data_IF_694706493750
#
_entry.id   IF_694706493750
#
_cell.length_a   1.000
_cell.length_b   1.000
_cell.length_c   1.000
_cell.angle_alpha   90.00
_cell.angle_beta   90.00
_cell.angle_gamma   90.00
#
_symmetry.space_group_name_H-M   'P 1'
#
loop_
_entity.id
_entity.type
_entity.pdbx_description
1 polymer ?
#
# COMPACT_ATOMS: atom_id res chain seq x y z
N UNK A 1 20.56 -30.36 9.56
CA UNK A 1 22.01 -30.29 8.58
C UNK A 1 21.35 -30.40 7.24
N UNK A 2 21.64 -29.05 6.80
CA UNK A 2 21.84 -28.82 5.36
C UNK A 2 22.91 -28.97 4.42
N UNK A 3 23.02 -29.86 3.69
CA UNK A 3 24.04 -29.56 2.94
C UNK A 3 24.07 -28.89 1.60
N UNK A 4 25.07 -28.79 1.32
CA UNK A 4 25.35 -27.54 0.29
C UNK A 4 25.73 -28.13 -0.92
N UNK A 5 25.23 -28.66 -1.95
CA UNK A 5 25.65 -28.83 -3.19
C UNK A 5 24.88 -28.51 -4.55
N UNK A 6 25.78 -27.90 -5.40
CA UNK A 6 25.35 -27.36 -6.79
C UNK A 6 25.12 -25.76 -6.66
N UNK A 7 26.02 -24.96 -5.97
CA UNK A 7 25.97 -23.39 -7.21
C UNK A 7 26.78 -23.67 -8.18
N UNK A 8 25.72 -24.02 -9.76
CA UNK A 8 25.97 -23.27 -10.81
C UNK A 8 26.45 -21.99 -10.98
N UNK A 9 27.54 -21.63 -11.20
CA UNK A 9 28.51 -20.48 -11.73
C UNK A 9 27.37 -19.50 -12.18
N UNK A 10 26.61 -18.80 -11.51
CA UNK A 10 25.77 -17.52 -11.66
C UNK A 10 27.16 -16.40 -11.46
N UNK A 11 27.40 -16.16 -13.34
CA UNK A 11 27.99 -14.46 -13.59
C UNK A 11 26.96 -13.69 -12.68
N UNK A 12 28.61 -12.80 -12.05
CA UNK A 12 28.07 -11.29 -11.61
C UNK A 12 28.14 -10.59 -13.06
N UNK A 13 26.59 -10.64 -13.17
CA UNK A 13 26.03 -9.53 -14.20
C UNK A 13 26.42 -8.61 -13.63
N UNK A 14 27.52 -7.52 -14.45
CA UNK A 14 28.06 -6.26 -14.81
C UNK A 14 27.09 -4.99 -14.28
N UNK A 15 27.11 -4.30 -13.21
CA UNK A 15 26.08 -3.06 -13.09
C UNK A 15 25.22 -2.64 -13.57
N UNK A 16 23.72 -3.25 -12.52
CA UNK A 16 22.54 -3.22 -13.28
C UNK A 16 22.62 -1.32 -12.68
N UNK A 17 22.21 -0.62 -13.32
CA UNK A 17 22.22 0.94 -12.76
C UNK A 17 21.14 1.00 -11.48
N UNK A 18 21.32 1.52 -9.94
CA UNK A 18 20.84 1.50 -9.20
C UNK A 18 20.58 3.26 -9.10
N UNK A 19 19.46 3.47 -9.94
CA UNK A 19 18.50 4.67 -10.03
C UNK A 19 18.69 5.32 -8.20
N UNK A 20 18.13 4.93 -7.68
CA UNK A 20 17.99 5.63 -6.44
C UNK A 20 19.06 5.82 -5.71
N UNK A 21 19.49 4.38 -5.69
CA UNK A 21 21.00 4.37 -4.78
C UNK A 21 21.88 5.35 -4.28
N UNK A 22 22.53 6.12 -5.19
CA UNK A 22 23.91 7.08 -5.10
C UNK A 22 22.61 8.12 -3.85
N UNK A 23 21.84 8.72 -4.37
CA UNK A 23 20.97 9.85 -3.37
C UNK A 23 20.50 9.40 -2.49
N UNK A 24 20.34 8.24 -2.20
CA UNK A 24 20.31 7.55 -0.81
C UNK A 24 21.54 7.29 0.32
N UNK A 25 22.34 6.39 -0.10
CA UNK A 25 23.73 6.63 -0.04
C UNK A 25 24.01 7.80 1.00
N UNK A 26 24.01 9.05 0.02
CA UNK A 26 24.35 10.05 0.30
C UNK A 26 23.76 10.99 1.58
N UNK A 27 22.39 9.99 1.84
CA UNK A 27 21.61 10.54 2.79
C UNK A 27 21.54 9.88 4.29
N UNK A 28 21.81 8.20 4.22
CA UNK A 28 21.95 7.57 5.35
C UNK A 28 22.62 8.35 6.52
N UNK A 29 24.25 8.72 6.19
CA UNK A 29 25.11 9.16 7.13
C UNK A 29 24.74 9.90 8.36
N UNK A 30 23.98 11.17 7.69
CA UNK A 30 23.76 12.57 8.29
C UNK A 30 22.42 11.97 8.99
N UNK A 31 21.24 11.28 8.74
CA UNK A 31 20.31 10.80 9.00
C UNK A 31 20.83 9.93 10.24
N UNK A 32 21.83 8.98 10.14
CA UNK A 32 21.42 8.16 11.02
C UNK A 32 22.71 8.59 12.45
N UNK A 33 23.35 10.10 11.91
CA UNK A 33 23.51 10.72 13.10
C UNK A 33 22.79 11.39 13.81
N UNK A 34 22.11 11.99 13.13
CA UNK A 34 20.74 13.05 13.58
C UNK A 34 19.73 12.35 14.38
N UNK A 35 19.80 10.40 14.66
CA UNK A 35 18.85 10.32 15.14
C UNK A 35 20.16 9.82 16.32
N UNK A 36 21.15 9.13 16.14
CA UNK A 36 22.07 9.05 17.34
C UNK A 36 22.02 10.22 18.47
N UNK A 37 22.39 11.49 17.87
CA UNK A 37 21.72 12.36 18.81
C UNK A 37 21.01 12.77 19.32
N UNK A 38 19.76 12.69 18.66
CA UNK A 38 18.34 13.06 19.22
C UNK A 38 18.26 11.80 20.38
N UNK A 39 18.75 10.44 20.09
CA UNK A 39 18.51 9.68 20.83
C UNK A 39 19.05 9.28 22.50
N UNK A 40 20.12 10.81 22.14
CA UNK A 40 21.58 10.70 23.22
C UNK A 40 20.76 11.81 24.29
N UNK A 41 20.31 12.87 23.48
CA UNK A 41 19.73 14.09 24.32
C UNK A 41 18.57 13.44 24.59
N UNK A 42 17.31 13.13 23.75
CA UNK A 42 15.99 12.92 24.63
C UNK A 42 15.71 11.26 24.73
N UNK A 43 16.70 10.60 24.48
CA UNK A 43 16.21 9.22 24.88
C UNK A 43 15.28 8.77 25.80
N UNK A 44 15.07 9.52 27.11
CA UNK A 44 14.45 9.02 28.32
C UNK A 44 13.29 9.98 28.25
N UNK A 45 13.09 10.72 27.67
CA UNK A 45 11.59 11.48 27.59
C UNK A 45 10.64 10.68 27.28
N UNK A 46 9.72 11.06 28.23
CA UNK A 46 8.16 10.62 28.17
C UNK A 46 7.83 11.46 27.05
N UNK A 47 7.15 10.20 25.63
CA UNK A 47 6.51 11.11 24.67
C UNK A 47 5.08 10.81 24.59
N UNK A 48 4.65 10.08 25.56
CA UNK A 48 3.25 9.56 25.82
C UNK A 48 3.08 8.87 27.25
N UNK A 49 1.67 8.54 27.45
CA UNK A 49 1.83 6.99 28.57
C UNK A 49 0.81 6.32 28.22
N UNK A 50 1.05 5.03 28.48
CA UNK A 50 0.11 3.92 27.87
C UNK A 50 -1.05 3.76 28.92
N UNK A 51 -2.52 3.14 28.55
CA UNK A 51 -3.08 2.95 29.63
C UNK A 51 -4.32 1.80 29.21
N UNK A 52 -5.10 1.07 30.24
CA UNK A 52 -5.46 -0.12 30.04
C UNK A 52 -6.39 -0.06 28.99
N UNK A 53 -6.86 0.82 28.76
CA UNK A 53 -7.99 0.80 27.12
C UNK A 53 -7.14 0.82 25.54
N UNK A 54 -5.81 1.60 26.03
CA UNK A 54 -5.46 1.61 24.71
C UNK A 54 -4.76 -0.29 24.59
N UNK A 55 -4.50 -0.72 25.44
CA UNK A 55 -4.11 -1.93 25.60
C UNK A 55 -5.11 -2.93 24.37
N UNK A 56 -6.18 -2.61 25.36
CA UNK A 56 -7.45 -3.78 24.90
C UNK A 56 -7.93 -3.26 23.60
N UNK A 57 -7.91 -1.88 23.29
CA UNK A 57 -8.38 -1.08 22.36
C UNK A 57 -7.37 -1.03 20.94
N UNK A 58 -7.04 -2.37 20.88
CA UNK A 58 -5.98 -2.32 19.42
C UNK A 58 -4.69 -1.16 19.54
N UNK A 59 -3.94 -0.75 20.21
CA UNK A 59 -3.10 0.19 20.40
C UNK A 59 -3.21 1.63 19.81
N UNK A 60 -4.85 1.88 19.86
CA UNK A 60 -5.09 3.19 19.21
C UNK A 60 -4.70 4.78 19.72
N UNK A 61 -3.81 5.50 19.45
CA UNK A 61 -3.09 6.82 20.11
C UNK A 61 -1.86 6.19 20.67
N UNK A 62 -1.46 5.01 21.02
CA UNK A 62 -0.26 4.46 21.41
C UNK A 62 0.90 4.96 19.92
N UNK A 63 2.10 6.22 21.11
CA UNK A 63 3.07 6.64 20.14
C UNK A 63 3.68 4.88 20.20
N UNK A 64 4.24 4.20 19.22
CA UNK A 64 5.26 3.67 19.61
C UNK A 64 5.99 3.01 18.02
N UNK A 65 5.99 3.77 17.33
CA UNK A 65 6.73 3.36 15.92
C UNK A 65 7.29 4.76 15.73
N UNK A 66 8.15 4.47 14.41
CA UNK A 66 8.99 5.42 14.34
C UNK A 66 8.75 5.15 12.54
N UNK A 67 8.46 6.35 11.60
CA UNK A 67 8.63 6.25 10.25
C UNK A 67 8.93 6.94 9.54
N UNK A 68 9.99 7.23 8.16
CA UNK A 68 10.43 8.26 7.72
C UNK A 68 9.59 8.47 6.35
N UNK A 69 8.68 7.70 5.82
CA UNK A 69 7.87 7.95 4.04
C UNK A 69 7.34 8.77 4.60
N UNK A 70 6.45 8.55 5.92
CA UNK A 70 5.05 9.67 5.36
C UNK A 70 4.79 9.90 6.75
N UNK A 71 3.32 10.84 6.93
CA UNK A 71 2.78 11.43 8.23
C UNK A 71 1.53 11.24 8.09
N UNK A 72 0.68 10.67 8.83
CA UNK A 72 -0.91 10.80 8.67
C UNK A 72 -1.45 12.12 9.46
N UNK A 73 -1.57 13.24 9.07
CA UNK A 73 -2.25 14.51 10.04
C UNK A 73 -3.66 14.42 10.07
N UNK A 74 -4.29 14.18 10.67
CA UNK A 74 -5.68 14.13 11.13
C UNK A 74 -6.94 15.07 10.80
N UNK A 75 -6.23 16.24 10.26
CA UNK A 75 -7.12 17.26 9.90
C UNK A 75 -6.60 17.64 8.61
N UNK A 76 -5.58 17.83 7.78
CA UNK A 76 -5.21 17.85 6.70
C UNK A 76 -4.62 16.35 5.45
N UNK A 77 -4.78 14.89 6.33
CA UNK A 77 -4.22 13.76 5.86
C UNK A 77 -3.24 13.48 5.51
N UNK A 78 -2.53 12.30 4.41
CA UNK A 78 -1.62 12.50 4.09
C UNK A 78 -0.59 12.96 3.56
N UNK A 79 0.44 13.24 4.02
CA UNK A 79 1.85 13.78 3.82
C UNK A 79 2.81 13.02 3.42
N UNK A 80 3.57 13.07 2.51
CA UNK A 80 4.69 12.40 1.78
C UNK A 80 5.67 12.86 1.83
N UNK A 81 6.56 12.77 3.26
CA UNK A 81 8.28 13.45 3.66
C UNK A 81 7.42 14.50 3.50
N UNK A 82 6.40 14.93 4.10
CA UNK A 82 5.78 16.59 4.25
C UNK A 82 4.94 17.04 3.36
N UNK A 83 4.77 16.09 2.03
CA UNK A 83 4.29 16.83 0.80
C UNK A 83 2.90 16.48 0.94
N UNK A 84 1.85 17.04 0.93
CA UNK A 84 0.18 16.51 0.13
C UNK A 84 0.47 16.10 -0.90
N UNK A 85 -1.12 15.58 -1.18
CA UNK A 85 -1.19 14.81 -2.49
C UNK A 85 -1.69 16.07 -3.61
N UNK A 86 -2.12 17.12 -3.07
CA UNK A 86 -2.26 18.27 -3.97
C UNK A 86 -0.34 18.71 -4.34
N UNK A 87 0.08 18.41 -3.83
CA UNK A 87 1.26 19.47 -4.16
C UNK A 87 2.29 18.05 -4.58
N UNK A 88 2.22 16.77 -4.29
CA UNK A 88 2.53 15.94 -4.80
C UNK A 88 2.04 16.35 -6.45
N UNK A 89 0.88 15.87 -6.79
CA UNK A 89 0.12 15.98 -7.98
C UNK A 89 0.83 17.24 -8.84
N UNK A 90 0.96 18.48 -8.28
CA UNK A 90 1.97 19.77 -9.14
C UNK A 90 3.45 19.58 -9.24
N UNK A 91 4.05 18.17 -8.26
CA UNK A 91 5.40 19.03 -8.43
C UNK A 91 6.41 17.48 -8.68
N UNK A 92 5.22 16.18 -8.97
CA UNK A 92 5.78 15.49 -9.45
C UNK A 92 5.83 15.12 -10.83
N UNK A 93 6.76 14.08 -11.56
CA UNK A 93 6.88 14.45 -12.89
C UNK A 93 6.02 13.36 -13.58
N UNK A 94 5.33 13.86 -14.51
CA UNK A 94 4.29 13.44 -15.42
C UNK A 94 4.85 12.08 -16.70
N UNK A 95 4.36 11.45 -17.21
CA UNK A 95 4.61 10.66 -18.69
C UNK A 95 4.04 12.01 -19.59
N UNK A 96 4.84 11.79 -20.54
CA UNK A 96 4.53 12.78 -21.81
C UNK A 96 2.92 13.36 -22.27
N UNK A 97 2.83 14.52 -21.86
CA UNK A 97 1.15 14.18 -22.53
C UNK A 97 0.31 13.71 -21.20
N UNK A 98 0.64 13.28 -19.96
CA UNK A 98 -0.03 12.43 -18.72
C UNK A 98 -0.25 13.71 -18.24
N UNK A 99 -1.46 13.71 -17.35
CA UNK A 99 -1.92 14.42 -16.28
C UNK A 99 -1.50 14.07 -14.62
N UNK A 100 -1.46 12.72 -14.50
CA UNK A 100 -0.98 12.68 -13.25
C UNK A 100 0.42 12.37 -12.92
N UNK A 101 0.82 11.97 -11.73
CA UNK A 101 2.09 11.56 -11.34
C UNK A 101 2.52 10.20 -11.42
N UNK A 102 3.80 10.32 -11.67
CA UNK A 102 4.07 8.60 -11.84
C UNK A 102 4.36 8.33 -10.59
N UNK A 103 4.37 7.03 -10.33
CA UNK A 103 4.30 6.38 -9.74
C UNK A 103 5.95 6.37 -8.62
N UNK A 104 6.92 5.87 -9.61
CA UNK A 104 8.41 6.20 -9.95
C UNK A 104 8.88 7.70 -9.33
N UNK A 105 8.25 8.45 -9.36
CA UNK A 105 8.32 9.69 -8.28
C UNK A 105 8.01 9.91 -7.09
N UNK A 106 7.11 9.02 -6.98
CA UNK A 106 6.89 9.31 -5.80
C UNK A 106 7.93 8.51 -5.01
N UNK A 107 8.08 7.43 -4.95
CA UNK A 107 8.68 6.07 -4.57
C UNK A 107 10.46 6.83 -4.42
N UNK A 108 10.17 7.53 -5.55
CA UNK A 108 11.98 8.49 -5.44
C UNK A 108 11.73 9.10 -3.97
N UNK A 109 10.84 10.10 -3.84
CA UNK A 109 10.31 11.09 -2.85
C UNK A 109 10.30 10.10 -1.36
N UNK A 110 9.43 8.69 -1.64
CA UNK A 110 9.62 8.67 0.06
C UNK A 110 10.80 7.92 0.10
N UNK A 111 11.86 7.46 -0.74
CA UNK A 111 12.87 6.89 -0.41
C UNK A 111 13.83 8.02 -0.08
N UNK A 112 14.22 9.50 -0.71
CA UNK A 112 15.46 10.08 -0.79
C UNK A 112 15.24 11.34 0.03
N UNK A 113 13.66 11.61 0.32
CA UNK A 113 13.07 13.06 0.55
C UNK A 113 13.32 14.11 -0.69
N UNK A 114 13.56 14.11 -1.74
CA UNK A 114 13.37 14.39 -2.38
C UNK A 114 12.70 14.96 -3.68
N UNK A 115 12.04 15.97 -4.44
CA UNK A 115 11.42 15.66 -5.71
C UNK A 115 12.36 15.52 -6.80
N UNK A 116 12.11 14.29 -7.54
CA UNK A 116 12.56 13.97 -8.52
C UNK A 116 12.74 14.70 -9.41
N UNK A 117 13.74 14.42 -10.56
CA UNK A 117 14.01 14.95 -12.05
C UNK A 117 12.90 14.20 -13.03
N UNK A 118 12.72 14.41 -13.73
CA UNK A 118 12.30 13.86 -15.30
C UNK A 118 12.85 12.72 -15.22
N UNK A 119 14.64 12.70 -15.91
CA UNK A 119 15.51 11.78 -15.91
C UNK A 119 15.79 10.67 -14.79
N UNK A 120 15.42 11.15 -13.27
CA UNK A 120 15.44 10.49 -12.56
C UNK A 120 14.87 9.40 -12.71
N UNK A 121 13.12 9.78 -12.58
CA UNK A 121 11.46 9.23 -13.05
C UNK A 121 11.78 8.60 -13.99
N UNK A 122 12.43 8.75 -15.09
CA UNK A 122 12.98 7.49 -16.24
C UNK A 122 13.73 6.51 -15.74
N UNK A 123 14.83 6.93 -15.17
CA UNK A 123 15.79 5.74 -14.75
C UNK A 123 15.53 4.59 -13.81
N UNK A 124 13.98 4.92 -13.13
CA UNK A 124 13.38 4.47 -12.44
C UNK A 124 12.37 3.48 -12.89
N UNK A 125 11.86 3.84 -13.88
CA UNK A 125 11.00 3.06 -14.78
C UNK A 125 11.56 2.15 -15.84
N UNK A 126 12.98 2.27 -16.03
CA UNK A 126 14.12 1.83 -16.57
C UNK A 126 14.51 1.05 -15.66
N UNK A 127 14.86 0.91 -14.85
CA UNK A 127 15.42 -0.04 -13.95
C UNK A 127 13.91 -1.16 -13.50
N UNK A 128 13.53 -1.21 -13.41
CA UNK A 128 11.98 -1.94 -13.13
C UNK A 128 11.79 -2.57 -13.88
N UNK A 129 11.54 -1.78 -15.61
CA UNK A 129 11.29 -2.56 -16.65
C UNK A 129 12.51 -3.92 -16.47
N UNK A 130 13.60 -3.58 -16.83
CA UNK A 130 14.95 -4.72 -16.57
C UNK A 130 14.60 -5.57 -16.12
N UNK A 131 13.96 -5.51 -14.60
CA UNK A 131 13.95 -6.39 -13.43
C UNK A 131 12.69 -6.93 -13.38
N UNK A 132 11.47 -6.97 -13.96
CA UNK A 132 10.04 -7.35 -14.28
C UNK A 132 9.95 -8.73 -14.30
N UNK A 133 10.80 -9.37 -14.71
CA UNK A 133 10.48 -10.83 -15.35
C UNK A 133 10.40 -11.46 -13.92
N UNK A 134 9.39 -12.65 -14.22
CA UNK A 134 9.14 -13.52 -13.04
C UNK A 134 10.22 -14.92 -13.00
N UNK A 135 10.51 -15.82 -12.07
CA UNK A 135 11.33 -16.72 -12.05
C UNK A 135 10.90 -18.09 -12.43
N UNK A 136 10.97 -18.87 -13.05
CA UNK A 136 10.10 -19.99 -13.84
C UNK A 136 9.09 -20.68 -12.88
N UNK A 137 9.68 -21.19 -11.64
CA UNK A 137 8.78 -21.76 -10.49
C UNK A 137 7.68 -20.56 -9.83
N UNK A 138 8.06 -19.68 -10.10
CA UNK A 138 6.74 -18.96 -9.83
C UNK A 138 5.69 -18.06 -10.58
N UNK A 139 5.47 -18.81 -12.20
CA UNK A 139 5.08 -18.66 -13.27
C UNK A 139 4.13 -20.27 -13.19
N UNK A 140 4.90 -20.74 -12.88
CA UNK A 140 4.56 -22.72 -12.40
C UNK A 140 3.47 -22.40 -11.71
N UNK A 141 3.87 -21.89 -10.17
CA UNK A 141 2.85 -21.84 -9.52
C UNK A 141 1.70 -20.89 -9.38
N UNK A 142 1.98 -19.79 -10.56
CA UNK A 142 0.68 -18.62 -10.35
C UNK A 142 0.00 -19.44 -11.24
N UNK A 143 0.11 -20.30 -12.25
CA UNK A 143 -0.82 -21.01 -13.54
C UNK A 143 -1.44 -22.23 -13.02
N UNK A 144 -0.99 -22.83 -11.53
CA UNK A 144 -1.64 -23.90 -11.00
C UNK A 144 -2.43 -23.92 -9.88
N UNK A 145 -2.75 -22.27 -9.46
CA UNK A 145 -3.28 -22.25 -8.54
C UNK A 145 -5.28 -22.35 -8.87
N UNK A 146 -5.58 -23.03 -7.84
CA UNK A 146 -7.13 -23.25 -8.23
C UNK A 146 -7.82 -21.83 -8.43
N UNK A 147 -8.65 -21.81 -9.17
CA UNK A 147 -9.28 -20.57 -9.73
C UNK A 147 -10.47 -20.41 -8.26
N UNK A 148 -10.51 -21.00 -7.16
CA UNK A 148 -11.26 -20.11 -6.25
C UNK A 148 -10.58 -19.95 -5.00
N UNK A 149 -9.17 -20.07 -4.82
CA UNK A 149 -8.22 -19.18 -4.45
C UNK A 149 -7.86 -17.76 -4.12
N UNK A 150 -8.34 -17.32 -3.37
CA UNK A 150 -8.36 -15.42 -3.46
C UNK A 150 -7.07 -15.12 -4.18
N UNK A 151 -7.24 -13.89 -5.01
CA UNK A 151 -6.40 -13.39 -5.59
C UNK A 151 -5.43 -12.44 -4.74
N UNK A 152 -5.93 -11.94 -3.70
CA UNK A 152 -5.06 -11.62 -2.08
C UNK A 152 -3.57 -12.77 -1.50
N UNK A 153 -4.80 -14.23 -1.99
CA UNK A 153 -3.84 -15.56 -1.10
C UNK A 153 -2.57 -15.95 -2.49
N UNK A 154 -3.01 -15.72 -3.53
CA UNK A 154 -2.36 -16.05 -4.81
C UNK A 154 -1.23 -15.35 -5.02
N UNK A 155 -1.67 -13.96 -4.65
CA UNK A 155 -0.61 -12.48 -4.38
C UNK A 155 0.24 -12.93 -3.46
N UNK A 156 0.01 -13.05 -2.25
CA UNK A 156 1.10 -12.80 -0.72
C UNK A 156 1.80 -14.35 -1.08
N UNK A 157 1.33 -15.70 -1.62
CA UNK A 157 2.00 -16.78 -1.95
C UNK A 157 3.40 -16.36 -3.01
N UNK A 158 2.48 -15.91 -4.13
CA UNK A 158 3.57 -15.45 -5.15
C UNK A 158 4.87 -15.18 -4.88
N UNK A 159 4.50 -13.69 -4.15
CA UNK A 159 5.45 -12.97 -2.78
C UNK A 159 6.46 -13.91 -2.21
N UNK A 160 5.61 -14.60 -1.54
CA UNK A 160 6.71 -15.51 -0.30
C UNK A 160 7.37 -16.57 -1.53
N UNK A 161 7.03 -17.08 -2.65
CA UNK A 161 7.96 -17.40 -3.55
C UNK A 161 9.13 -16.83 -4.16
N UNK A 162 9.05 -15.62 -4.46
CA UNK A 162 9.99 -14.68 -4.71
C UNK A 162 11.40 -14.98 -3.94
N UNK A 163 10.78 -15.05 -2.69
CA UNK A 163 12.12 -15.22 -1.55
C UNK A 163 13.16 -15.68 -1.76
N UNK A 164 13.02 -16.93 -2.95
CA UNK A 164 14.17 -17.35 -3.71
C UNK A 164 15.42 -16.98 -4.42
N UNK A 165 14.82 -15.42 -4.21
CA UNK A 165 15.93 -14.23 -5.58
C UNK A 165 16.18 -13.37 -4.53
N UNK A 166 16.13 -13.96 -2.97
CA UNK A 166 16.77 -12.46 -1.92
C UNK A 166 18.00 -12.06 -2.04
N UNK A 167 19.11 -11.24 -2.58
CA UNK A 167 19.91 -11.05 -2.50
C UNK A 167 19.83 -10.18 -0.98
N UNK A 168 19.70 -9.93 -0.36
CA UNK A 168 19.16 -9.51 1.20
C UNK A 168 19.63 -11.03 2.13
N UNK A 169 18.95 -11.85 1.93
CA UNK A 169 19.33 -13.45 2.58
C UNK A 169 20.35 -14.11 2.05
N UNK A 170 20.66 -14.30 1.15
CA UNK A 170 21.75 -14.60 0.55
C UNK A 170 23.26 -13.59 1.25
N UNK A 171 22.93 -12.12 1.12
CA UNK A 171 23.96 -11.72 2.05
C UNK A 171 24.23 -11.80 3.35
N UNK A 172 23.15 -11.99 4.02
CA UNK A 172 22.90 -12.54 5.77
C UNK A 172 24.09 -13.64 5.41
N UNK A 173 23.25 -14.56 5.10
CA UNK A 173 23.99 -15.97 5.53
C UNK A 173 25.83 -16.02 4.85
N UNK A 174 25.93 -15.43 4.11
CA UNK A 174 27.49 -15.14 3.96
C UNK A 174 28.23 -14.10 4.83
N UNK A 175 27.19 -13.70 5.76
CA UNK A 175 27.85 -12.65 6.98
C UNK A 175 28.35 -11.65 6.69
N UNK A 176 27.48 -11.14 5.68
CA UNK A 176 27.89 -9.61 5.37
C UNK A 176 27.71 -8.44 6.56
N UNK A 177 28.58 -7.59 6.41
CA UNK A 177 28.21 -6.84 7.66
C UNK A 177 27.17 -5.69 7.81
N UNK A 178 26.18 -5.63 8.87
CA UNK A 178 24.96 -5.18 9.10
C UNK A 178 24.88 -3.74 8.55
N UNK A 179 25.93 -2.77 8.64
CA UNK A 179 26.44 -1.81 7.89
C UNK A 179 26.18 -1.57 6.64
N UNK A 180 25.88 -2.63 5.52
CA UNK A 180 25.67 -2.96 4.24
C UNK A 180 24.42 -3.99 4.02
N UNK A 181 23.28 -3.78 5.43
CA UNK A 181 21.88 -4.08 5.22
C UNK A 181 21.49 -3.89 4.31
N UNK A 182 21.43 -2.22 3.99
CA UNK A 182 20.35 -1.36 3.47
C UNK A 182 20.02 -1.58 2.07
N UNK A 183 21.76 -1.63 1.64
CA UNK A 183 21.94 -1.82 0.03
C UNK A 183 21.00 -2.83 -0.66
N UNK A 184 21.58 -4.40 0.19
CA UNK A 184 20.83 -5.80 -0.24
C UNK A 184 18.96 -5.20 0.24
N UNK A 185 18.87 -4.72 1.25
CA UNK A 185 17.03 -4.21 1.43
C UNK A 185 16.47 -3.30 -0.21
N UNK A 186 17.72 -2.62 -0.28
CA UNK A 186 17.10 -1.75 -1.50
C UNK A 186 17.33 -2.56 -2.64
N UNK A 187 18.42 -3.29 -2.91
CA UNK A 187 18.03 -4.35 -3.95
C UNK A 187 17.21 -5.18 -4.13
N UNK A 188 16.57 -5.72 -3.54
CA UNK A 188 15.60 -6.84 -3.34
C UNK A 188 13.80 -5.70 -3.47
N UNK A 189 14.08 -4.52 -2.49
CA UNK A 189 13.05 -3.95 -2.79
C UNK A 189 12.72 -3.10 -4.03
N UNK A 190 13.82 -3.08 -4.92
CA UNK A 190 14.03 -2.89 -5.80
C UNK A 190 12.81 -4.05 -7.10
N UNK A 191 13.65 -5.15 -6.86
CA UNK A 191 13.51 -6.41 -7.42
C UNK A 191 12.28 -6.75 -7.67
N UNK A 192 11.17 -6.44 -6.13
CA UNK A 192 10.18 -7.00 -5.64
C UNK A 192 8.74 -5.85 -6.68
N UNK A 193 9.29 -4.58 -6.37
CA UNK A 193 8.57 -3.60 -6.80
C UNK A 193 8.56 -4.13 -8.62
N UNK A 194 9.64 -4.08 -8.99
CA UNK A 194 9.61 -4.43 -10.43
C UNK A 194 8.78 -5.38 -10.96
N UNK A 195 8.51 -7.07 -9.95
CA UNK A 195 8.23 -7.64 -10.52
C UNK A 195 6.69 -8.00 -9.96
N UNK A 196 6.37 -7.21 -8.84
CA UNK A 196 4.62 -7.05 -8.46
C UNK A 196 3.89 -6.75 -9.92
N UNK A 197 3.57 -5.80 -11.01
CA UNK A 197 2.64 -5.66 -12.00
C UNK A 197 2.32 -6.89 -12.89
N UNK A 198 4.14 -7.84 -12.87
CA UNK A 198 3.75 -8.93 -14.07
C UNK A 198 3.10 -10.08 -12.87
N UNK A 199 3.40 -10.32 -11.81
CA UNK A 199 2.73 -11.08 -10.65
C UNK A 199 1.12 -10.78 -10.61
N UNK A 200 0.99 -9.52 -10.51
CA UNK A 200 -0.79 -8.94 -10.31
C UNK A 200 -1.29 -9.74 -11.97
N UNK A 201 -0.86 -8.87 -12.97
CA UNK A 201 -1.02 -9.27 -14.31
C UNK A 201 -1.53 -10.51 -14.70
N UNK A 202 -0.25 -11.60 -14.22
CA UNK A 202 -0.61 -13.38 -14.30
C UNK A 202 -1.89 -13.44 -13.53
N UNK A 203 -2.35 -13.08 -12.15
CA UNK A 203 -3.55 -13.63 -11.53
C UNK A 203 -4.64 -12.99 -12.01
N UNK A 204 -4.69 -11.86 -12.24
CA UNK A 204 -6.08 -11.15 -13.16
C UNK A 204 -6.18 -11.74 -14.97
N UNK A 205 -5.32 -12.36 -15.20
CA UNK A 205 -5.28 -13.13 -16.56
C UNK A 205 -5.56 -14.53 -16.77
N UNK A 206 -5.09 -15.38 -15.35
CA UNK A 206 -5.53 -16.60 -15.40
C UNK A 206 -7.31 -16.82 -14.49
N UNK A 207 -7.37 -16.32 -13.43
CA UNK A 207 -8.96 -15.55 -13.43
C UNK A 207 -9.89 -15.35 -14.10
N UNK A 208 -9.74 -13.93 -15.06
CA UNK A 208 -10.94 -13.33 -15.49
C UNK A 208 -10.35 -13.54 -16.79
N UNK A 209 -9.60 -14.12 -17.41
CA UNK A 209 -8.94 -13.99 -18.78
C UNK A 209 -8.37 -14.98 -19.43
N UNK A 210 -9.12 -16.13 -19.24
CA UNK A 210 -8.72 -17.79 -19.90
C UNK A 210 -7.45 -18.03 -19.63
N UNK A 211 -6.46 -17.29 -18.56
CA UNK A 211 -5.01 -17.74 -18.90
C UNK A 211 -3.99 -16.91 -19.88
N UNK A 212 -4.72 -15.83 -20.81
CA UNK A 212 -4.44 -15.29 -21.36
C UNK A 212 -3.06 -14.60 -21.54
N UNK A 213 -2.08 -15.05 -22.00
CA UNK A 213 -0.28 -14.25 -21.48
C UNK A 213 -0.74 -13.02 -21.30
N UNK A 214 0.01 -12.22 -20.60
CA UNK A 214 0.49 -10.51 -20.22
C UNK A 214 1.38 -9.65 -21.22
N UNK A 215 1.84 -10.12 -22.36
CA UNK A 215 2.68 -10.18 -23.23
C UNK A 215 3.86 -9.35 -22.78
N UNK A 216 5.37 -8.85 -23.10
CA UNK A 216 6.46 -8.45 -23.02
C UNK A 216 6.09 -7.25 -22.45
N UNK A 217 7.30 -7.18 -21.08
CA UNK A 217 7.53 -5.45 -20.98
C UNK A 217 7.82 -4.83 -21.90
N UNK A 218 7.17 -3.58 -22.14
CA UNK A 218 8.04 -2.49 -23.11
C UNK A 218 9.20 -1.48 -22.18
N UNK A 219 9.76 -1.38 -22.71
CA UNK A 219 10.82 -0.60 -21.80
C UNK A 219 10.87 0.96 -21.84
N UNK A 220 10.34 1.10 -22.61
CA UNK A 220 9.66 2.58 -23.17
C UNK A 220 8.68 3.65 -22.42
N UNK A 221 7.40 2.57 -21.55
CA UNK A 221 6.59 3.06 -21.07
C UNK A 221 6.89 2.98 -19.33
N UNK A 222 6.22 3.72 -18.37
CA UNK A 222 6.37 3.58 -17.22
C UNK A 222 5.52 2.73 -16.54
N UNK A 223 5.82 2.53 -15.42
CA UNK A 223 5.80 1.13 -14.35
C UNK A 223 3.97 0.70 -14.67
N UNK A 224 3.23 1.97 -14.64
CA UNK A 224 1.98 1.94 -14.34
C UNK A 224 1.31 1.69 -16.26
N UNK A 225 1.44 2.26 -17.17
CA UNK A 225 1.63 1.80 -18.33
C UNK A 225 1.92 0.15 -18.84
N UNK A 226 2.70 -0.12 -18.07
CA UNK A 226 3.14 -1.25 -18.62
C UNK A 226 1.84 -2.58 -17.24
N UNK A 227 1.82 -1.82 -16.38
CA UNK A 227 1.12 -2.71 -15.63
C UNK A 227 -0.72 -2.81 -16.52
N UNK A 228 -1.07 -1.69 -16.78
CA UNK A 228 -2.55 -1.47 -17.68
C UNK A 228 -2.39 -2.22 -18.68
N UNK A 229 -1.08 -2.63 -19.51
CA UNK A 229 -1.09 -3.00 -20.85
C UNK A 229 -1.27 -4.93 -20.49
N UNK A 230 -0.31 -5.42 -19.39
CA UNK A 230 -0.16 -6.59 -18.66
C UNK A 230 -1.79 -7.36 -18.26
N UNK A 231 -2.32 -6.34 -17.84
CA UNK A 231 -3.68 -6.65 -17.32
C UNK A 231 -4.76 -6.53 -18.87
N UNK A 232 -4.94 -6.03 -19.89
CA UNK A 232 -5.25 -5.93 -21.06
C UNK A 232 -6.21 -4.93 -21.82
N UNK A 233 -5.60 -3.81 -20.66
CA UNK A 233 -6.40 -2.65 -21.03
C UNK A 233 -5.55 -1.29 -21.64
N UNK A 234 -5.96 -1.12 -22.42
CA UNK A 234 -5.70 -0.14 -23.74
C UNK A 234 -5.81 1.76 -23.55
N UNK A 235 -6.59 1.64 -22.86
CA UNK A 235 -7.47 3.09 -22.43
C UNK A 235 -6.39 3.92 -21.98
N UNK A 236 -6.34 4.89 -22.53
CA UNK A 236 -5.72 6.21 -22.12
C UNK A 236 -5.13 6.80 -20.77
N UNK A 237 -7.46 7.15 -20.58
CA UNK A 237 -7.91 7.38 -19.19
C UNK A 237 -7.42 6.72 -17.70
N UNK A 238 -7.73 5.47 -18.38
CA UNK A 238 -7.71 4.03 -17.66
C UNK A 238 -6.05 4.27 -17.18
N UNK A 239 -5.43 4.58 -17.63
CA UNK A 239 -3.75 4.57 -17.64
C UNK A 239 -3.54 5.28 -16.83
N UNK A 240 -4.10 6.91 -16.97
CA UNK A 240 -3.77 7.93 -16.03
C UNK A 240 -5.09 7.44 -14.54
N UNK A 241 -5.66 6.98 -14.77
CA UNK A 241 -6.13 6.21 -13.56
C UNK A 241 -5.37 5.99 -12.74
N UNK A 242 -4.74 4.70 -13.28
CA UNK A 242 -4.06 3.79 -12.29
C UNK A 242 -2.96 4.08 -12.08
N UNK A 243 -1.87 5.67 -12.45
CA UNK A 243 -1.12 6.23 -12.02
C UNK A 243 -1.42 7.13 -10.93
N UNK A 244 -2.85 7.80 -10.98
CA UNK A 244 -3.32 8.47 -9.58
C UNK A 244 -3.45 7.18 -8.98
N UNK A 245 -4.18 5.95 -8.88
CA UNK A 245 -4.10 5.19 -7.92
C UNK A 245 -2.97 4.68 -7.26
N UNK A 246 -2.09 4.37 -8.01
CA UNK A 246 -1.24 3.28 -7.77
C UNK A 246 0.10 4.45 -7.41
N UNK A 247 -0.15 6.19 -6.97
CA UNK A 247 0.64 6.98 -6.51
C UNK A 247 0.03 7.17 -4.95
N UNK A 248 -1.68 7.71 -5.28
CA UNK A 248 -2.16 8.15 -3.65
C UNK A 248 -2.19 6.63 -2.43
N UNK A 249 -2.33 5.62 -3.25
CA UNK A 249 -2.14 4.15 -2.05
C UNK A 249 -1.32 3.67 -1.79
N UNK A 250 0.26 4.29 -1.47
CA UNK A 250 1.43 4.05 -1.67
C UNK A 250 1.92 3.92 -0.44
N UNK A 251 1.53 4.61 0.41
CA UNK A 251 1.96 4.75 1.85
C UNK A 251 0.66 5.73 2.70
N UNK A 252 0.89 5.09 3.53
CA UNK A 252 0.16 5.82 5.02
C UNK A 252 0.20 5.65 6.08
N UNK A 253 1.72 6.01 6.70
CA UNK A 253 2.23 6.44 7.43
C UNK A 253 2.43 4.62 8.27
N UNK A 254 2.85 4.46 9.31
CA UNK A 254 3.83 3.12 10.05
C UNK A 254 2.61 2.23 10.86
N UNK A 255 1.62 3.21 10.67
CA UNK A 255 0.90 2.25 12.24
C UNK A 255 -0.51 1.46 11.55
N UNK A 256 -0.55 1.45 10.26
CA UNK A 256 -1.68 1.02 9.20
C UNK A 256 -1.12 -1.02 9.57
N UNK A 257 -2.18 -1.78 9.50
CA UNK A 257 -1.64 -3.17 9.43
C UNK A 257 -0.79 -3.56 8.43
N UNK A 258 -0.61 -3.19 7.32
CA UNK A 258 -0.16 -3.63 6.16
C UNK A 258 1.37 -3.05 6.47
N UNK A 259 1.25 -1.68 6.48
CA UNK A 259 3.06 -1.17 6.86
C UNK A 259 3.30 -1.47 8.29
N UNK A 260 2.60 -1.74 9.36
CA UNK A 260 2.69 -2.22 11.04
C UNK A 260 3.33 -3.92 10.69
N UNK A 261 2.98 -4.57 9.89
CA UNK A 261 3.19 -5.85 9.17
C UNK A 261 4.71 -6.36 8.94
N UNK A 262 4.50 -5.69 7.54
CA UNK A 262 5.71 -5.70 6.66
C UNK A 262 7.12 -5.12 7.75
N UNK A 263 7.20 -4.19 8.29
CA UNK A 263 8.04 -3.59 9.41
C UNK A 263 7.95 -4.55 10.54
N UNK A 264 7.43 -5.38 11.08
CA UNK A 264 7.62 -5.95 12.34
C UNK A 264 8.04 -7.64 12.00
N UNK A 265 8.06 -7.93 10.69
CA UNK A 265 8.67 -9.03 10.00
C UNK A 265 9.80 -8.95 9.45
N UNK A 266 10.05 -7.64 8.99
CA UNK A 266 11.53 -6.90 8.71
C UNK A 266 12.58 -6.55 9.64
N UNK A 267 11.84 -6.49 11.24
CA UNK A 267 12.50 -6.06 12.40
C UNK A 267 13.46 -7.43 12.44
N UNK A 268 12.57 -8.81 12.28
CA UNK A 268 13.64 -9.34 12.69
C UNK A 268 14.84 -10.11 11.59
N UNK A 269 14.86 -9.35 10.72
CA UNK A 269 15.73 -9.51 9.91
C UNK A 269 15.38 -10.75 8.40
N UNK A 270 13.87 -10.97 8.01
CA UNK A 270 13.64 -11.63 7.29
C UNK A 270 13.77 -10.95 5.96
N UNK A 271 13.93 -11.03 4.96
CA UNK A 271 14.41 -10.52 3.40
C UNK A 271 12.94 -9.36 3.12
N UNK A 272 12.82 -8.64 2.55
CA UNK A 272 12.27 -7.74 1.76
C UNK A 272 10.51 -8.72 0.98
N UNK A 273 11.12 -9.50 0.65
CA UNK A 273 9.77 -10.45 0.15
C UNK A 273 8.94 -10.96 1.20
N UNK A 274 9.44 -11.44 2.32
CA UNK A 274 8.93 -12.34 3.26
C UNK A 274 8.06 -11.08 4.15
N UNK A 275 9.07 -9.90 4.56
CA UNK A 275 8.18 -9.29 5.07
C UNK A 275 7.26 -8.45 4.57
N UNK A 276 6.96 -8.19 3.14
CA UNK A 276 6.06 -7.52 2.42
C UNK A 276 4.46 -8.67 2.26
N UNK A 277 5.41 -9.91 1.93
CA UNK A 277 4.31 -10.71 1.99
C UNK A 277 3.25 -11.03 3.81
N UNK A 278 3.97 -10.74 4.61
CA UNK A 278 3.17 -10.78 6.17
C UNK A 278 2.20 -9.41 5.95
N UNK A 279 2.70 -8.07 5.38
CA UNK A 279 1.98 -6.96 5.11
C UNK A 279 0.70 -7.52 4.28
N UNK A 280 0.77 -7.82 3.18
CA UNK A 280 -0.13 -8.25 1.91
C UNK A 280 -1.37 -9.72 2.62
N UNK A 281 -0.65 -10.60 3.71
CA UNK A 281 -1.71 -11.24 4.28
C UNK A 281 -2.53 -9.85 5.65
N UNK A 282 -2.06 -9.37 6.11
CA UNK A 282 -2.68 -7.76 6.77
C UNK A 282 -3.81 -7.32 5.89
N UNK A 283 -3.01 -6.85 4.59
CA UNK A 283 -4.16 -6.36 4.03
C UNK A 283 -4.96 -6.63 3.33
N UNK A 284 -5.14 -7.71 2.97
CA UNK A 284 -6.40 -8.76 2.67
C UNK A 284 -7.66 -9.23 3.80
N UNK A 285 -7.22 -8.24 4.70
CA UNK A 285 -8.18 -7.98 6.07
C UNK A 285 -9.40 -6.93 6.06
N UNK A 286 -10.62 -7.72 6.11
CA UNK A 286 -11.61 -6.86 5.76
C UNK A 286 -11.98 -5.70 6.51
N UNK A 287 -11.01 -5.32 7.34
CA UNK A 287 -11.46 -4.04 8.53
C UNK A 287 -9.82 -3.40 7.88
N UNK A 288 -9.09 -3.78 6.58
CA UNK A 288 -7.87 -3.00 5.80
C UNK A 288 -8.45 -2.81 4.76
N UNK A 289 -7.43 -3.16 3.94
CA UNK A 289 -7.72 -3.15 1.57
C UNK A 289 -8.72 -3.74 1.10
N UNK A 290 -9.13 -5.00 2.19
CA UNK A 290 -10.50 -5.58 1.27
C UNK A 290 -11.69 -4.70 1.48
N UNK A 291 -11.85 -3.16 2.76
CA UNK A 291 -12.77 -2.75 2.55
C UNK A 291 -13.21 -2.41 1.61
N UNK A 292 -12.79 -2.10 0.27
CA UNK A 292 -12.86 -1.30 -0.95
C UNK A 292 -13.69 -2.40 -1.97
N UNK A 293 -13.64 -3.67 -1.43
CA UNK A 293 -14.61 -4.18 -2.05
C UNK A 293 -16.00 -4.25 -1.67
N UNK A 294 -16.11 -4.77 -0.17
CA UNK A 294 -17.01 -4.04 1.14
C UNK A 294 -18.09 -3.19 0.58
N UNK A 295 -17.43 -1.55 -0.25
CA UNK A 295 -18.22 -0.71 -0.44
C UNK A 295 -18.62 -1.59 -1.43
N UNK A 296 -18.21 -2.05 -2.51
CA UNK A 296 -19.23 -1.97 -3.92
C UNK A 296 -20.02 -3.35 -3.73
N UNK A 297 -19.79 -4.31 -2.37
CA UNK A 297 -20.60 -4.86 -2.88
C UNK A 297 -22.19 -4.49 -2.30
N UNK A 298 -21.51 -3.61 -0.93
CA UNK A 298 -23.02 -3.06 -0.23
C UNK A 298 -23.47 -2.10 -1.39
N UNK A 299 -22.84 -1.37 -2.31
CA UNK A 299 -23.52 -0.39 -3.51
C UNK A 299 -24.54 -1.10 -4.06
N UNK A 300 -23.52 -1.94 -4.35
CA UNK A 300 -24.85 -3.13 -5.36
C UNK A 300 -25.99 -3.55 -4.90
N UNK A 301 -25.97 -3.96 -3.82
CA UNK A 301 -26.90 -4.69 -2.88
C UNK A 301 -27.86 -2.91 -3.11
N UNK A 302 -27.51 -1.63 -2.26
CA UNK A 302 -28.39 -0.53 -2.59
C UNK A 302 -29.19 -0.84 -3.38
N UNK A 303 -28.52 -0.37 -5.04
CA UNK A 303 -28.93 -0.44 -6.09
C UNK A 303 -29.88 -1.51 -6.22
N UNK A 304 -29.74 -2.72 -5.67
CA UNK A 304 -30.37 -3.83 -6.64
C UNK A 304 -31.94 -3.56 -5.98
N UNK A 305 -31.51 -3.19 -4.25
CA UNK A 305 -32.75 -2.76 -3.45
C UNK A 305 -33.82 -1.65 -4.30
N UNK A 306 -33.07 -0.77 -4.41
CA UNK A 306 -33.66 0.75 -4.53
C UNK A 306 -34.21 0.53 -5.88
N UNK A 307 -32.92 0.35 -6.81
CA UNK A 307 -33.29 1.00 -8.41
C UNK A 307 -32.10 1.74 -9.03
N UNK A 308 -32.49 2.62 -9.87
CA UNK A 308 -31.31 3.28 -10.59
C UNK A 308 -31.45 4.71 -10.29
N UNK A 309 -33.04 5.27 -10.06
CA UNK A 309 -32.73 6.94 -9.27
C UNK A 309 -32.97 6.47 -7.89
N UNK A 310 -32.42 6.90 -6.92
CA UNK A 310 -32.44 7.23 -5.85
C UNK A 310 -32.62 7.87 -4.85
N UNK A 311 -33.73 8.44 -4.09
CA UNK A 311 -33.96 9.81 -3.44
C UNK A 311 -33.26 9.49 -1.92
N UNK A 312 -32.85 10.70 -1.58
CA UNK A 312 -32.15 10.92 -0.76
C UNK A 312 -32.71 10.33 0.71
N UNK A 313 -34.01 10.01 0.54
CA UNK A 313 -35.05 9.90 2.00
C UNK A 313 -35.01 8.24 1.41
N UNK A 314 -35.27 8.21 0.31
CA UNK A 314 -34.20 6.15 0.38
C UNK A 314 -32.95 5.92 0.68
N UNK A 315 -32.31 6.84 0.37
CA UNK A 315 -30.41 6.33 0.87
C UNK A 315 -30.60 6.51 2.70
N UNK A 316 -31.64 7.27 3.24
CA UNK A 316 -31.64 7.57 4.61
C UNK A 316 -32.40 6.09 5.26
N UNK A 317 -33.31 5.43 4.87
CA UNK A 317 -33.61 4.49 5.07
C UNK A 317 -32.98 3.51 5.04
N UNK A 318 -32.05 3.11 3.57
CA UNK A 318 -31.35 2.27 3.48
C UNK A 318 -30.08 2.18 4.46
N UNK A 319 -29.53 3.55 4.91
CA UNK A 319 -28.36 3.53 5.66
C UNK A 319 -28.74 3.17 7.18
N UNK A 320 -30.25 3.88 7.60
CA UNK A 320 -30.20 3.55 8.96
C UNK A 320 -30.70 1.77 8.90
N UNK A 321 -30.95 1.24 8.10
CA UNK A 321 -31.29 -0.40 7.99
C UNK A 321 -29.53 -0.67 8.18
N UNK A 322 -28.88 -0.73 7.30
CA UNK A 322 -27.59 -0.70 7.47
C UNK A 322 -26.92 -0.70 9.21
N UNK A 323 -27.37 0.46 9.46
CA UNK A 323 -27.08 0.87 11.42
C UNK A 323 -27.61 -0.18 12.00
N UNK A 324 -29.17 -0.31 11.79
CA UNK A 324 -29.80 -0.90 12.85
C UNK A 324 -29.32 -2.44 12.92
N UNK A 325 -28.97 -3.15 11.49
CA UNK A 325 -28.32 -4.50 11.51
C UNK A 325 -26.78 -5.00 12.09
N UNK A 326 -26.35 -3.22 12.60
CA UNK A 326 -25.11 -3.80 13.32
C UNK A 326 -24.01 -3.95 12.64
N UNK A 327 -24.08 -3.49 11.35
CA UNK A 327 -23.07 -3.07 10.01
C UNK A 327 -22.81 -1.72 10.40
N UNK A 328 -21.58 -1.58 10.04
CA UNK A 328 -21.18 0.06 9.85
C UNK A 328 -21.31 0.13 8.14
N UNK A 329 -21.29 1.10 7.63
CA UNK A 329 -21.50 1.76 6.28
C UNK A 329 -19.80 2.06 5.78
N UNK A 330 -19.57 0.97 4.64
CA UNK A 330 -18.43 0.84 4.28
C UNK A 330 -18.05 1.89 3.30
N UNK A 331 -16.37 2.18 3.32
CA UNK A 331 -16.11 3.78 2.88
C UNK A 331 -16.73 4.79 4.09
N UNK A 332 -17.02 4.75 4.69
CA UNK A 332 -16.96 5.96 5.59
C UNK A 332 -16.16 5.74 7.48
N UNK A 333 -15.44 6.43 7.58
CA UNK A 333 -14.78 6.36 9.06
C UNK A 333 -13.22 6.16 8.82
N UNK A 334 -12.80 6.30 9.74
CA UNK A 334 -10.97 6.35 9.78
C UNK A 334 -10.56 6.31 11.14
N UNK A 335 -9.45 5.61 11.22
CA UNK A 335 -8.98 5.03 13.37
C UNK A 335 -8.33 6.84 13.09
N UNK A 336 -7.59 7.59 12.17
CA UNK A 336 -6.95 8.74 12.95
C UNK A 336 -7.63 10.26 12.33
N UNK A 337 -7.93 10.16 10.81
CA UNK A 337 -8.50 11.14 9.80
C UNK A 337 -9.94 11.56 10.90
N UNK A 338 -10.07 12.90 10.80
CA UNK A 338 -11.00 13.94 11.16
C UNK A 338 -11.96 14.47 10.27
N UNK A 339 -11.40 14.66 8.78
CA UNK A 339 -12.21 15.53 7.69
C UNK A 339 -12.08 14.12 6.84
N UNK A 340 -13.00 14.68 4.97
CA UNK A 340 -12.68 13.65 4.49
C UNK A 340 -11.17 13.19 3.66
N UNK A 341 -11.35 12.52 3.98
CA UNK A 341 -9.56 11.24 3.15
C UNK A 341 -9.21 12.54 1.99
N UNK A 342 -7.89 12.75 1.87
CA UNK A 342 -7.86 13.66 0.61
C UNK A 342 -7.44 12.50 -0.28
N UNK A 343 -7.32 11.20 -0.63
CA UNK A 343 -7.12 10.68 -1.37
C UNK A 343 -8.84 10.42 -1.82
N UNK A 344 -9.79 10.50 -1.11
CA UNK A 344 -10.95 10.25 -1.95
C UNK A 344 -11.14 11.51 -2.53
N UNK A 345 -11.02 12.62 -2.21
CA UNK A 345 -10.85 14.04 -2.79
C UNK A 345 -10.14 13.92 -4.13
N UNK A 346 -8.83 13.60 -4.79
CA UNK A 346 -8.27 13.56 -5.60
C UNK A 346 -9.05 12.47 -6.56
N UNK A 347 -9.76 11.41 -6.18
CA UNK A 347 -10.21 10.04 -7.11
C UNK A 347 -12.05 11.21 -7.19
N UNK A 348 -11.99 12.08 -6.66
CA UNK A 348 -13.46 12.58 -6.76
C UNK A 348 -13.18 13.46 -8.10
N UNK A 349 -12.65 14.04 -8.17
CA UNK A 349 -12.20 15.49 -8.78
C UNK A 349 -11.21 14.91 -10.39
N UNK A 350 -10.56 13.72 -10.26
CA UNK A 350 -10.54 12.96 -11.41
C UNK A 350 -12.08 12.42 -12.17
N UNK A 351 -12.94 11.80 -11.54
CA UNK A 351 -14.12 11.52 -11.98
C UNK A 351 -15.16 12.70 -12.23
N UNK A 352 -14.61 13.57 -11.70
CA UNK A 352 -15.89 14.95 -12.28
C UNK A 352 -14.68 15.72 -13.53
N UNK A 353 -14.01 15.21 -14.31
CA UNK A 353 -13.13 15.44 -15.17
C UNK A 353 -13.61 14.67 -16.18
N UNK A 354 -13.23 13.47 -16.00
CA UNK A 354 -13.56 12.38 -16.65
C UNK A 354 -14.86 11.33 -16.94
N UNK A 355 -15.72 11.27 -15.58
CA UNK A 355 -16.98 10.25 -15.66
C UNK A 355 -17.81 11.13 -15.54
N UNK A 356 -18.17 12.78 -15.25
CA UNK A 356 -19.35 13.24 -14.48
C UNK A 356 -20.56 12.47 -14.67
N UNK A 357 -20.74 11.84 -15.76
CA UNK A 357 -22.51 11.97 -16.04
C UNK A 357 -22.47 10.27 -15.67
N UNK A 358 -21.51 9.60 -15.10
CA UNK A 358 -21.39 8.12 -14.76
C UNK A 358 -22.34 7.85 -13.38
N UNK A 359 -23.40 7.07 -13.71
CA UNK A 359 -24.65 6.54 -12.51
C UNK A 359 -23.96 6.55 -11.35
N UNK A 360 -23.04 5.57 -11.41
CA UNK A 360 -22.65 5.19 -10.30
C UNK A 360 -21.70 6.54 -9.09
N UNK A 361 -20.99 7.12 -10.11
CA UNK A 361 -20.20 8.50 -9.48
C UNK A 361 -21.22 9.24 -8.89
N UNK A 362 -22.31 9.53 -9.54
CA UNK A 362 -23.71 10.48 -9.02
C UNK A 362 -24.05 9.87 -7.57
N UNK A 363 -24.29 8.64 -7.64
CA UNK A 363 -24.51 7.68 -6.57
C UNK A 363 -23.71 7.68 -5.62
N UNK A 364 -22.61 7.79 -5.76
CA UNK A 364 -21.72 8.03 -4.74
C UNK A 364 -21.32 9.47 -4.08
N UNK A 365 -21.87 10.59 -4.88
CA UNK A 365 -21.87 12.02 -4.47
C UNK A 365 -23.16 12.00 -3.80
N UNK A 366 -24.58 11.41 -3.65
CA UNK A 366 -25.27 11.90 -2.97
C UNK A 366 -25.11 10.46 -1.86
N UNK A 367 -24.51 9.66 -1.59
CA UNK A 367 -23.97 9.16 -0.43
C UNK A 367 -22.62 10.01 0.11
N UNK A 368 -22.18 11.09 -0.46
CA UNK A 368 -21.24 11.65 0.43
C UNK A 368 -22.04 13.04 1.33
N UNK A 369 -23.21 13.22 0.81
CA UNK A 369 -24.08 14.47 1.48
C UNK A 369 -25.15 13.34 2.52
N UNK A 370 -25.27 12.30 2.20
CA UNK A 370 -26.64 11.58 3.03
C UNK A 370 -25.81 11.27 4.15
N UNK A 371 -24.96 10.12 4.20
CA UNK A 371 -24.21 9.13 4.99
C UNK A 371 -23.10 10.30 6.36
N UNK A 372 -22.74 11.39 6.17
CA UNK A 372 -22.22 11.92 7.41
C UNK A 372 -22.89 12.56 8.00
N UNK A 373 -23.73 13.01 7.91
CA UNK A 373 -25.12 13.97 8.90
C UNK A 373 -26.09 12.57 9.75
N UNK A 374 -25.99 11.30 9.17
CA UNK A 374 -26.04 10.00 10.03
C UNK A 374 -25.67 9.73 10.77
N UNK A 375 -24.02 9.76 10.57
CA UNK A 375 -23.69 9.17 11.44
C UNK A 375 -23.33 9.95 12.67
N UNK A 376 -22.76 11.28 12.16
CA UNK A 376 -22.75 12.51 13.25
C UNK A 376 -24.17 11.73 14.06
N UNK A 377 -25.09 12.09 14.29
CA UNK A 377 -26.91 11.87 14.72
C UNK A 377 -26.55 10.65 15.59
N UNK A 378 -25.81 9.57 15.15
CA UNK A 378 -25.44 8.47 16.03
C UNK A 378 -24.92 8.75 17.83
N UNK A 379 -23.89 9.67 17.27
CA UNK A 379 -23.05 10.55 18.86
C UNK A 379 -22.03 9.48 18.72
N UNK A 380 -21.88 8.03 18.15
CA UNK A 380 -20.95 7.37 18.37
C UNK A 380 -19.15 7.07 17.70
N UNK A 381 -19.67 8.06 16.70
CA UNK A 381 -18.77 7.96 15.01
C UNK A 381 -17.61 9.17 15.41
N UNK A 382 -16.43 8.93 15.51
CA UNK A 382 -15.52 10.17 15.83
C UNK A 382 -14.64 10.80 14.29
N UNK A 383 -15.33 10.01 13.34
CA UNK A 383 -14.77 10.12 12.06
C UNK A 383 -16.28 9.94 11.44
N UNK A 384 -17.49 10.63 10.75
CA UNK A 384 -18.17 10.29 9.84
C UNK A 384 -17.83 10.27 8.17
N UNK A 385 -16.91 10.89 7.97
CA UNK A 385 -16.31 11.39 6.72
C UNK A 385 -15.78 9.97 5.60
N UNK A 386 -15.71 10.01 4.71
CA UNK A 386 -15.50 9.05 3.41
C UNK A 386 -14.10 8.84 3.52
N UNK A 387 -13.90 7.46 3.13
CA UNK A 387 -12.08 7.47 3.23
C UNK A 387 -11.79 6.83 1.68
N UNK A 388 -10.52 6.58 1.52
CA UNK A 388 -10.00 6.39 0.19
C UNK A 388 -10.75 5.36 -0.56
N UNK A 389 -11.46 4.19 0.54
CA UNK A 389 -12.57 2.91 -0.24
C UNK A 389 -13.63 3.28 -0.95
N UNK A 390 -14.37 4.60 -0.51
CA UNK A 390 -15.66 5.08 -0.99
C UNK A 390 -15.42 5.30 -2.14
N UNK A 391 -14.17 5.48 -2.94
CA UNK A 391 -14.10 6.33 -4.40
C UNK A 391 -13.83 5.26 -5.31
N UNK A 392 -12.68 4.30 -4.99
CA UNK A 392 -11.61 3.70 -6.07
C UNK A 392 -12.48 2.32 -6.57
N UNK A 393 -13.45 1.88 -6.19
CA UNK A 393 -13.53 0.73 -6.95
C UNK A 393 -14.88 1.41 -7.87
N UNK A 394 -15.40 2.49 -7.51
CA UNK A 394 -16.02 2.97 -8.47
C UNK A 394 -15.72 3.61 -9.88
N UNK A 395 -14.43 3.92 -9.88
CA UNK A 395 -13.55 4.82 -10.86
C UNK A 395 -13.39 3.25 -11.83
N UNK A 396 -12.65 2.45 -11.42
CA UNK A 396 -12.36 1.23 -11.77
C UNK A 396 -13.87 0.38 -12.66
N UNK A 397 -14.81 0.23 -11.84
CA UNK A 397 -15.54 -0.34 -12.08
C UNK A 397 -16.39 0.62 -13.85
N UNK A 398 -16.42 1.93 -13.64
CA UNK A 398 -16.62 2.73 -15.01
C UNK A 398 -15.57 2.28 -16.06
N UNK A 399 -14.24 1.96 -16.04
CA UNK A 399 -13.13 1.13 -16.75
C UNK A 399 -13.58 0.40 -17.27
N UNK A 400 -14.62 -0.85 -16.97
CA UNK A 400 -14.96 -1.97 -16.66
C UNK A 400 -13.99 -3.11 -16.17
N UNK A 401 -13.11 -3.04 -15.00
CA UNK A 401 -12.58 -3.58 -14.41
C UNK A 401 -13.80 -3.60 -13.26
N UNK A 402 -14.16 -4.82 -13.34
CA UNK A 402 -15.54 -5.17 -12.90
C UNK A 402 -15.05 -6.65 -11.20
N UNK A 403 -14.07 -6.94 -11.71
CA UNK A 403 -13.77 -8.18 -10.62
C UNK A 403 -13.53 -7.37 -9.22
N UNK A 404 -14.53 -6.99 -8.21
CA UNK A 404 -14.48 -6.51 -7.24
C UNK A 404 -13.19 -7.18 -6.10
N UNK A 405 -12.96 -8.84 -6.12
CA UNK A 405 -12.12 -9.21 -5.79
C UNK A 405 -10.82 -9.06 -5.45
N UNK A 406 -10.29 -8.52 -6.97
CA UNK A 406 -9.37 -8.24 -7.49
C UNK A 406 -8.57 -6.75 -6.67
N UNK A 407 -9.50 -6.25 -6.56
CA UNK A 407 -8.85 -4.75 -6.24
C UNK A 407 -7.84 -4.24 -4.93
N UNK A 408 -8.00 -5.62 -3.89
CA UNK A 408 -6.91 -5.09 -2.84
C UNK A 408 -5.69 -5.53 -3.36
N UNK A 409 -5.76 -6.57 -4.49
CA UNK A 409 -4.47 -6.75 -5.52
C UNK A 409 -3.59 -5.42 -5.96
N UNK A 410 -4.39 -4.62 -6.87
CA UNK A 410 -4.24 -3.10 -6.80
C UNK A 410 -3.40 -2.43 -5.98
N UNK A 411 -4.35 -2.38 -4.66
CA UNK A 411 -3.86 -1.50 -3.22
C UNK A 411 -2.34 -2.20 -2.94
N UNK A 412 -2.28 -3.53 -3.19
CA UNK A 412 -0.89 -4.47 -2.80
C UNK A 412 0.22 -3.89 -3.47
N UNK A 413 0.00 -3.56 -4.78
CA UNK A 413 0.82 -3.10 -5.71
C UNK A 413 1.49 -2.00 -5.93
N UNK A 414 0.34 -0.94 -5.11
CA UNK A 414 0.57 0.13 -5.01
C UNK A 414 1.55 0.36 -3.59
N UNK A 415 1.21 -0.08 -2.40
CA UNK A 415 1.28 -0.31 -1.03
C UNK A 415 3.18 -0.97 -1.08
N UNK A 416 3.53 -1.31 -2.13
CA UNK A 416 5.06 -1.94 -1.99
C UNK A 416 5.90 -0.91 -2.07
N UNK A 417 5.32 0.11 -3.08
CA UNK A 417 6.45 1.41 -2.68
C UNK A 417 6.80 1.89 -1.10
N UNK A 418 5.62 2.36 -0.67
CA UNK A 418 5.60 2.97 0.70
C UNK A 418 6.36 1.86 1.70
N UNK A 419 5.98 1.07 2.08
CA UNK A 419 6.89 0.24 2.80
C UNK A 419 7.88 -0.56 2.63
N UNK A 420 8.64 -0.59 1.12
CA UNK A 420 9.57 -1.24 1.02
C UNK A 420 10.56 0.29 1.31
N UNK A 421 9.92 1.53 0.80
CA UNK A 421 11.27 2.38 0.88
C UNK A 421 11.14 2.41 2.61
N UNK A 422 10.32 2.72 3.65
CA UNK A 422 10.40 2.37 4.74
C UNK A 422 11.71 1.33 5.23
N UNK A 423 11.23 0.09 5.45
CA UNK A 423 12.07 -1.01 4.93
C UNK A 423 13.70 -0.73 4.41
N UNK A 424 13.63 0.03 3.79
CA UNK A 424 15.10 -0.25 3.44
C UNK A 424 16.16 1.16 4.61
N UNK A 425 15.04 2.06 4.85
CA UNK A 425 15.19 2.99 6.18
C UNK A 425 15.54 2.26 7.62
N UNK A 426 14.70 1.45 7.74
CA UNK A 426 14.85 0.82 8.81
C UNK A 426 16.42 0.01 8.93
N UNK A 427 16.42 -0.66 7.63
CA UNK A 427 17.77 -1.36 7.74
C UNK A 427 18.89 -0.08 7.99
N UNK A 428 19.22 0.60 6.94
CA UNK A 428 19.78 1.74 7.08
C UNK A 428 20.29 2.26 8.57
N UNK A 429 19.26 2.68 9.31
CA UNK A 429 19.10 3.49 10.34
C UNK A 429 19.26 2.49 11.68
N UNK A 430 19.37 0.88 11.41
CA UNK A 430 19.53 -0.30 12.31
C UNK A 430 18.88 -0.46 13.71
N UNK A 431 17.32 0.04 12.96
CA UNK A 431 16.62 -0.47 13.78
C UNK A 431 16.54 -2.06 14.52
N UNK A 432 16.31 -2.13 16.01
CA UNK A 432 16.33 -3.46 16.29
C UNK A 432 15.31 -4.54 16.13
N UNK A 433 15.13 -5.26 16.31
CA UNK A 433 13.57 -6.01 16.69
C UNK A 433 12.72 -5.47 17.33
N UNK A 434 11.58 -5.85 16.96
CA UNK A 434 10.54 -5.21 17.40
C UNK A 434 10.35 -6.36 18.61
N UNK A 435 9.52 -5.98 19.72
CA UNK A 435 9.39 -6.92 20.69
C UNK A 435 8.89 -6.39 21.64
N UNK A 436 7.45 -5.65 22.02
CA UNK A 436 6.70 -5.33 23.11
C UNK A 436 6.59 -6.32 24.00
N UNK A 437 6.23 -5.99 25.35
CA UNK A 437 5.77 -6.92 26.48
C UNK A 437 4.36 -7.35 26.21
N UNK A 438 3.70 -8.27 26.58
CA UNK A 438 2.81 -8.53 27.07
C UNK A 438 2.28 -8.99 28.15
N UNK A 439 1.02 -8.47 28.88
CA UNK A 439 0.31 -9.06 30.37
C UNK A 439 -1.28 -9.96 29.88
N UNK A 440 -1.17 -10.79 30.70
CA UNK A 440 -2.18 -11.05 30.82
C UNK A 440 -3.35 -10.40 32.03
N UNK A 441 -4.77 -10.52 31.87
CA UNK A 441 -5.35 -9.46 32.26
C UNK A 441 -5.29 -9.39 33.72
N UNK A 442 -4.92 -10.81 34.48
CA UNK A 442 -4.55 -10.77 35.90
C UNK A 442 -3.30 -10.25 36.31
N UNK A 443 -2.32 -10.56 35.46
CA UNK A 443 -1.17 -10.15 35.44
C UNK A 443 -1.74 -7.70 35.24
N UNK A 444 -2.35 -7.31 34.82
CA UNK A 444 -2.58 -5.99 34.72
C UNK A 444 -3.52 -5.90 35.74
N UNK A 445 -4.43 -6.46 36.34
CA UNK A 445 -5.19 -6.40 37.88
C UNK A 445 -4.29 -6.24 38.95
N UNK A 446 -3.30 -7.00 38.78
CA UNK A 446 -2.07 -6.97 39.84
C UNK A 446 -1.39 -5.62 39.27
N UNK A 447 -1.03 -5.44 38.56
CA UNK A 447 -0.34 -3.67 38.46
C UNK A 447 -1.23 -2.26 38.69
N UNK A 448 -2.47 -2.51 38.25
CA UNK A 448 -3.25 -1.51 38.93
C UNK A 448 -3.59 -1.10 40.33
N UNK A 449 -3.60 -2.31 41.04
CA UNK A 449 -4.30 -2.61 42.27
C UNK A 449 -6.16 -3.18 42.31
N UNK A 450 -5.88 -3.45 41.18
CA UNK A 450 -7.25 -4.21 41.17
C UNK A 450 -7.11 -5.68 41.19
N UNK A 451 -6.84 -6.39 42.02
CA UNK A 451 -6.18 -7.76 42.53
C UNK A 451 -6.21 -7.75 43.89
#
# INVERSE_FOLDING_TARGET
>A
MWHPSLCARGSCRPDRTRSCAPPLAAKIPAMQNEVKEFRKQYGATKVGEITVDMMYGGMRGMKGLVTETSVLDPEEGIRFRGYSIPECQKLLPRAAGGEEPLPEGLFWLLLTGEVPTEAQVKSVSKEWADRADLPSHVVTMLNNFPANLHPMSQFSAAITALNSESTFARAYSEGVHKSKYWEYCYDDAMALIAKLPTVAATIYRNLYRDGSGIGAINPDLDWSANFCRMLGYEDAQFTELMRLYLTIHSDHEGGNVSAHATHLVGSALSDPYLSFAAGMNGLAGPLHGLANQEVLVWVTRLRQELGGDVSKEQLKEFIFKTLKSGQVVPGYGHAVLRKTDPRYTCQREFALKHLPDDPLFKLVGQLYEVVPPILMDTGKVKNPWPNVDAHSGVLLQYYKMTEMSYYTVLFGVSRALGVMASLVWDRALGLPLERPKSMSTEGLKKLVGAA
#
